data_IF_970326066245
#
_entry.id   IF_970326066245
#
_cell.length_a   1.000
_cell.length_b   1.000
_cell.length_c   1.000
_cell.angle_alpha   90.00
_cell.angle_beta   90.00
_cell.angle_gamma   90.00
#
_symmetry.space_group_name_H-M   'P 1'
#
loop_
_entity.id
_entity.type
_entity.pdbx_description
1 polymer ?
#
# COMPACT_ATOMS: atom_id res chain seq x y z
N UNK A 1 -5.29 11.74 -4.06
CA UNK A 1 -4.23 11.54 -4.31
C UNK A 1 -4.24 10.10 -5.79
N UNK A 2 -2.89 9.66 -6.24
CA UNK A 2 -3.07 8.91 -7.58
C UNK A 2 -1.91 7.68 -7.33
N UNK A 3 -2.86 6.51 -7.11
CA UNK A 3 -2.36 5.20 -7.05
C UNK A 3 -2.61 4.32 -8.58
N UNK A 4 -0.78 4.03 -8.96
CA UNK A 4 -1.19 3.24 -9.94
C UNK A 4 -1.86 1.59 -9.67
N UNK A 5 -1.54 0.83 -10.14
CA UNK A 5 -2.35 -0.22 -10.62
C UNK A 5 -1.03 -1.81 -9.56
N UNK A 6 0.45 -1.02 -9.61
CA UNK A 6 1.25 -1.85 -8.85
C UNK A 6 1.61 -1.77 -7.33
N UNK A 7 0.65 -0.08 -7.46
CA UNK A 7 0.89 0.68 -6.05
C UNK A 7 0.05 -1.04 -4.88
N UNK A 8 -0.76 -1.33 -5.76
CA UNK A 8 -2.25 -2.55 -4.84
C UNK A 8 -1.75 -3.56 -5.13
N UNK A 9 -1.33 -4.09 -6.47
CA UNK A 9 -0.88 -5.75 -7.14
C UNK A 9 0.08 -6.47 -6.10
N UNK A 10 1.34 -4.91 -6.19
CA UNK A 10 2.96 -6.06 -5.55
C UNK A 10 2.45 -5.44 -4.17
N UNK A 11 2.57 -6.61 -3.12
CA UNK A 11 2.78 -5.70 -2.00
C UNK A 11 3.40 -6.98 -0.90
N UNK A 12 4.13 -6.41 -0.09
CA UNK A 12 4.86 -7.25 0.49
C UNK A 12 4.06 -7.46 2.44
N UNK A 13 3.35 -8.70 2.36
CA UNK A 13 2.23 -8.05 3.56
C UNK A 13 3.07 -9.17 4.64
N UNK A 14 3.19 -9.23 6.07
CA UNK A 14 3.77 -10.37 7.00
C UNK A 14 2.61 -11.75 6.92
N UNK A 15 2.76 -12.59 6.50
CA UNK A 15 1.79 -13.63 6.88
C UNK A 15 1.19 -13.85 8.62
N UNK A 16 2.26 -13.20 9.34
CA UNK A 16 1.84 -13.39 11.08
C UNK A 16 0.40 -12.12 11.16
N UNK A 17 -0.57 -12.91 11.25
CA UNK A 17 -1.86 -12.59 12.22
C UNK A 17 -1.67 -11.79 13.38
N UNK A 18 -0.12 -11.68 14.20
CA UNK A 18 -0.01 -10.92 15.18
C UNK A 18 0.71 -9.47 15.01
N UNK A 19 0.86 -9.21 13.13
CA UNK A 19 1.00 -7.44 13.54
C UNK A 19 0.44 -7.54 12.46
N UNK A 20 -0.87 -6.86 12.41
CA UNK A 20 -1.85 -5.98 11.65
C UNK A 20 -1.33 -5.19 10.75
N UNK A 21 -0.67 -4.09 11.17
CA UNK A 21 0.30 -3.00 10.50
C UNK A 21 0.64 -3.79 9.74
N UNK A 22 1.30 -4.57 9.55
CA UNK A 22 2.59 -4.63 8.51
C UNK A 22 1.45 -5.78 7.37
N UNK A 23 0.41 -6.08 8.00
CA UNK A 23 -0.28 -7.14 7.21
C UNK A 23 -1.06 -5.93 6.19
N UNK A 24 -0.96 -4.74 6.32
CA UNK A 24 -1.97 -3.40 5.73
C UNK A 24 -0.84 -2.89 4.45
N UNK A 25 -1.44 -2.40 3.70
CA UNK A 25 -0.44 -1.08 2.82
C UNK A 25 -0.45 0.62 3.20
N UNK A 26 0.42 0.62 3.51
CA UNK A 26 0.62 2.18 4.10
C UNK A 26 0.62 3.00 2.81
N UNK A 27 -0.08 4.01 2.94
CA UNK A 27 -0.36 4.71 1.71
C UNK A 27 0.26 6.41 2.58
N UNK A 28 1.20 6.67 2.18
CA UNK A 28 1.56 7.69 2.31
C UNK A 28 2.12 9.24 1.78
N UNK A 29 2.52 10.44 2.03
CA UNK A 29 2.79 11.58 0.91
C UNK A 29 3.33 11.33 -0.14
N UNK A 30 4.26 10.46 0.04
CA UNK A 30 5.17 9.86 -1.43
C UNK A 30 4.58 8.84 -2.21
N UNK A 31 3.88 7.81 -1.30
CA UNK A 31 3.73 6.23 -2.14
C UNK A 31 2.86 5.70 -1.38
N UNK A 32 3.11 4.40 -1.95
CA UNK A 32 2.62 3.03 -1.18
C UNK A 32 3.75 2.73 -0.42
N UNK A 33 3.42 1.95 0.66
CA UNK A 33 5.05 1.00 1.47
C UNK A 33 4.21 -0.38 1.94
N UNK A 34 5.01 -1.49 1.78
CA UNK A 34 4.18 -2.85 2.12
C UNK A 34 5.97 -3.53 2.97
N UNK A 35 5.80 -3.70 3.96
CA UNK A 35 6.79 -4.80 4.46
C UNK A 35 6.46 -5.75 5.16
N UNK A 36 6.82 -7.49 5.40
CA UNK A 36 6.96 -8.42 6.17
C UNK A 36 7.71 -8.20 7.16
N UNK A 37 8.94 -7.70 7.35
CA UNK A 37 10.02 -7.53 8.39
C UNK A 37 11.16 -8.26 7.67
N UNK A 38 11.14 -8.73 6.11
CA UNK A 38 12.07 -9.00 6.05
C UNK A 38 12.51 -8.46 4.42
N UNK A 39 11.58 -7.56 4.48
CA UNK A 39 11.54 -7.38 3.34
C UNK A 39 10.47 -5.69 2.76
N UNK A 40 11.21 -4.81 2.14
CA UNK A 40 10.72 -3.71 1.92
C UNK A 40 9.83 -3.46 0.62
N UNK A 41 9.02 -2.91 0.09
CA UNK A 41 8.20 -2.52 -1.19
C UNK A 41 7.70 -0.99 -1.11
N UNK A 42 8.66 -0.05 -1.89
CA UNK A 42 8.47 1.36 -1.83
C UNK A 42 7.97 1.43 -3.57
N UNK A 43 6.71 2.08 -3.48
CA UNK A 43 5.75 2.11 -4.77
C UNK A 43 5.54 3.86 -4.97
N UNK A 44 6.56 5.09 -5.51
CA UNK A 44 6.27 6.50 -5.63
C UNK A 44 4.63 6.34 -6.01
N UNK A 45 4.43 7.44 -5.40
CA UNK A 45 3.04 8.27 -7.03
C UNK A 45 3.48 8.30 -8.29
N UNK A 46 2.63 7.93 -8.93
CA UNK A 46 2.78 8.92 -10.40
C UNK A 46 2.73 10.25 -10.42
N UNK A 47 3.63 10.71 -10.70
CA UNK A 47 3.46 12.38 -11.37
C UNK A 47 2.71 12.60 -12.23
N UNK A 48 1.27 12.95 -12.14
CA UNK A 48 0.17 12.86 -12.52
C UNK A 48 -0.20 14.48 -12.24
N UNK A 49 -0.92 16.18 -13.06
CA UNK A 49 -1.44 16.97 -13.04
C UNK A 49 -2.65 16.77 -12.77
N UNK A 50 -2.99 17.38 -11.17
CA UNK A 50 -4.49 17.09 -10.54
C UNK A 50 -5.54 17.83 -11.37
N UNK A 51 -5.10 18.85 -12.72
CA UNK A 51 -5.80 19.23 -13.48
C UNK A 51 -6.22 18.40 -15.29
N UNK A 52 -5.35 17.22 -15.30
CA UNK A 52 -5.36 16.19 -16.26
C UNK A 52 -6.08 14.96 -16.05
N UNK A 53 -6.59 14.98 -14.79
CA UNK A 53 -6.98 13.71 -14.02
C UNK A 53 -8.78 13.96 -14.37
N UNK A 54 -9.55 12.83 -14.79
CA UNK A 54 -10.80 12.63 -15.07
C UNK A 54 -11.75 12.71 -13.46
N UNK A 55 -12.63 13.93 -13.46
CA UNK A 55 -13.63 13.74 -11.97
C UNK A 55 -14.38 12.83 -12.18
N UNK A 56 -14.33 11.96 -10.88
CA UNK A 56 -14.83 10.97 -10.70
C UNK A 56 -16.06 11.55 -9.13
N UNK A 57 -16.85 11.30 -9.64
CA UNK A 57 -18.04 11.92 -8.54
C UNK A 57 -17.98 10.69 -7.71
N UNK A 58 -18.27 11.73 -6.21
CA UNK A 58 -18.04 11.07 -5.05
C UNK A 58 -16.53 11.28 -4.43
N UNK A 59 -15.87 10.81 -4.99
CA UNK A 59 -14.25 11.42 -4.41
C UNK A 59 -13.77 12.47 -4.91
N UNK A 60 -12.69 13.50 -4.14
CA UNK A 60 -12.40 15.12 -4.04
C UNK A 60 -10.71 14.57 -4.93
N UNK A 61 -10.87 14.31 -6.67
CA UNK A 61 -9.30 14.36 -6.94
C UNK A 61 -8.67 15.40 -6.14
N UNK A 62 -8.59 16.79 -6.05
CA UNK A 62 -7.63 16.87 -5.22
C UNK A 62 -7.16 16.88 -3.71
N UNK A 63 -7.78 15.94 -2.87
CA UNK A 63 -7.60 15.46 -1.69
C UNK A 63 -5.77 15.10 -1.89
N UNK A 64 -5.04 15.89 -1.30
CA UNK A 64 -3.85 15.76 -0.44
C UNK A 64 -3.68 14.27 0.46
N UNK A 65 -2.49 13.75 -0.52
CA UNK A 65 -1.57 12.84 0.09
C UNK A 65 -1.92 12.63 1.66
N UNK A 66 -2.41 11.27 2.35
CA UNK A 66 -2.50 11.26 3.69
C UNK A 66 -0.87 11.20 4.43
N UNK A 67 -0.31 11.80 5.14
CA UNK A 67 0.61 11.40 6.25
C UNK A 67 1.02 9.92 6.33
N UNK A 68 0.02 9.47 6.70
CA UNK A 68 -0.50 7.84 7.07
C UNK A 68 -1.54 7.36 6.65
N UNK A 69 -2.16 6.56 6.06
CA UNK A 69 -3.16 5.81 6.21
C UNK A 69 -3.16 3.95 5.61
N UNK A 70 -3.94 3.46 6.75
CA UNK A 70 -3.62 1.86 6.17
C UNK A 70 -4.46 1.42 5.28
N UNK A 71 -4.38 0.31 4.32
CA UNK A 71 -4.86 -0.03 3.58
C UNK A 71 -4.92 -1.68 3.35
N UNK A 72 -6.41 -2.41 3.71
CA UNK A 72 -6.55 -3.60 3.84
C UNK A 72 -5.71 -4.02 2.31
N UNK A 73 -4.98 -5.11 2.15
CA UNK A 73 -4.39 -5.79 1.13
C UNK A 73 -5.45 -6.45 0.28
N UNK A 74 -6.58 -6.59 1.05
CA UNK A 74 -7.68 -7.73 0.05
C UNK A 74 -8.94 -6.30 -0.58
N UNK A 75 -8.59 -5.34 -0.15
CA UNK A 75 -9.57 -4.33 -0.51
C UNK A 75 -8.55 -3.28 -1.24
N UNK A 76 -7.38 -3.70 -1.30
CA UNK A 76 -6.48 -3.19 -2.55
C UNK A 76 -6.33 -3.98 -3.76
N UNK A 77 -6.35 -5.26 -3.44
CA UNK A 77 -6.74 -6.28 -4.45
C UNK A 77 -8.08 -6.21 -5.60
N UNK A 78 -9.07 -5.67 -4.42
CA UNK A 78 -10.22 -5.51 -5.56
C UNK A 78 -10.16 -4.45 -5.76
N UNK A 79 -9.22 -3.18 -5.46
CA UNK A 79 -9.27 -1.34 -5.92
C UNK A 79 -8.61 -1.65 -7.16
N UNK A 80 -7.54 -2.59 -7.35
CA UNK A 80 -6.76 -3.14 -8.49
C UNK A 80 -7.52 -3.75 -9.61
N UNK A 81 -8.54 -4.58 -9.08
CA UNK A 81 -9.30 -5.38 -10.37
C UNK A 81 -10.44 -4.04 -10.84
N UNK A 82 -10.85 -3.21 -10.44
CA UNK A 82 -11.46 -1.95 -10.80
C UNK A 82 -11.12 -1.66 -12.25
N UNK A 83 -9.55 -1.61 -12.16
CA UNK A 83 -8.88 -0.89 -13.42
C UNK A 83 -8.83 -1.43 -14.14
N UNK A 84 -8.40 -2.89 -13.98
CA UNK A 84 -8.13 -4.10 -15.06
C UNK A 84 -9.59 -4.89 -15.99
N UNK A 85 -10.48 -4.17 -15.02
CA UNK A 85 -11.88 -5.20 -15.34
C UNK A 85 -12.48 -4.86 -16.85
N UNK A 86 -12.10 -4.01 -17.49
CA UNK A 86 -12.36 -3.16 -18.93
C UNK A 86 -11.50 -3.26 -19.79
N UNK A 87 -11.37 -4.29 -20.96
CA UNK A 87 -10.97 -4.65 -21.95
C UNK A 87 -10.47 -3.54 -23.21
N UNK A 88 -10.45 -2.15 -22.95
CA UNK A 88 -9.67 -0.89 -23.77
C UNK A 88 -8.85 -0.83 -23.17
N UNK A 89 -7.81 -1.16 -24.39
CA UNK A 89 -6.66 -0.52 -24.12
C UNK A 89 -6.41 0.71 -24.07
N UNK A 90 -6.82 1.19 -23.08
CA UNK A 90 -6.65 2.97 -22.99
C UNK A 90 -5.29 3.41 -23.42
N UNK A 91 -4.89 4.11 -24.32
CA UNK A 91 -3.81 4.84 -24.55
C UNK A 91 -3.29 5.56 -23.55
N UNK A 92 -4.35 6.40 -23.10
CA UNK A 92 -4.09 7.29 -22.16
C UNK A 92 -4.27 7.17 -20.74
N UNK A 93 -2.59 7.48 -20.08
CA UNK A 93 -2.79 6.68 -18.91
C UNK A 93 -2.98 7.39 -17.38
N UNK A 94 -3.56 7.82 -17.56
CA UNK A 94 -4.39 8.85 -16.09
C UNK A 94 -5.97 7.54 -16.23
N UNK A 95 -6.50 6.61 -17.29
CA UNK A 95 -7.25 6.23 -16.98
C UNK A 95 -7.30 4.67 -16.18
N UNK A 96 -5.23 4.37 -16.02
CA UNK A 96 -5.16 3.42 -15.38
C UNK A 96 -4.58 3.47 -13.93
N UNK A 97 -5.51 4.69 -13.63
CA UNK A 97 -5.16 4.88 -12.39
C UNK A 97 -6.00 5.37 -11.25
N UNK A 98 -5.75 4.98 -10.03
CA UNK A 98 -6.93 4.52 -8.68
C UNK A 98 -7.14 6.20 -8.05
N UNK A 99 -7.62 6.90 -7.81
CA UNK A 99 -8.00 7.94 -7.14
C UNK A 99 -8.09 7.66 -5.69
N UNK A 100 -7.48 8.30 -5.00
CA UNK A 100 -7.85 7.59 -3.46
C UNK A 100 -7.71 9.27 -2.52
N UNK A 101 -9.13 9.05 -2.01
CA UNK A 101 -9.23 9.76 -0.63
C UNK A 101 -9.40 9.52 0.90
N UNK A 102 -8.66 9.77 1.73
CA UNK A 102 -8.55 9.16 2.73
C UNK A 102 -9.54 10.01 3.79
N UNK A 103 -10.37 9.83 4.60
CA UNK A 103 -11.73 9.98 5.35
C UNK A 103 -11.57 9.69 7.01
N UNK A 104 -12.01 10.14 7.85
CA UNK A 104 -12.06 9.34 9.40
C UNK A 104 -12.51 8.09 9.00
N UNK A 105 -11.71 7.33 9.25
CA UNK A 105 -11.60 5.69 9.38
C UNK A 105 -11.85 5.10 8.17
N UNK A 106 -11.77 5.68 6.89
CA UNK A 106 -11.97 5.29 5.67
C UNK A 106 -11.07 5.76 5.03
N UNK A 107 -10.86 4.85 3.49
CA UNK A 107 -10.08 5.15 2.54
C UNK A 107 -11.67 4.61 1.38
N UNK A 108 -11.27 5.98 0.10
CA UNK A 108 -12.02 6.13 -0.80
C UNK A 108 -11.63 5.81 -1.84
N UNK A 109 -11.58 4.90 -2.57
CA UNK A 109 -10.90 4.22 -3.78
C UNK A 109 -11.63 4.61 -5.21
N UNK A 110 -11.49 5.17 -6.18
CA UNK A 110 -12.31 4.78 -7.83
C UNK A 110 -11.44 5.17 -8.60
N UNK A 111 -12.05 4.55 -9.71
CA UNK A 111 -11.24 4.53 -10.84
C UNK A 111 -12.41 4.81 -12.06
N UNK A 112 -12.29 5.14 -13.23
CA UNK A 112 -12.85 5.35 -14.10
C UNK A 112 -12.62 5.49 -15.81
N UNK A 113 -13.21 4.77 -16.52
CA UNK A 113 -12.69 4.39 -17.82
C UNK A 113 -13.09 5.73 -18.92
N UNK A 114 -13.49 6.90 -18.84
CA UNK A 114 -14.45 7.76 -19.25
C UNK A 114 -15.67 7.45 -19.59
N UNK A 115 -16.15 5.93 -19.63
CA UNK A 115 -17.74 5.96 -20.14
C UNK A 115 -18.93 5.73 -18.44
N UNK A 116 -17.54 5.37 -17.49
CA UNK A 116 -18.22 4.95 -16.17
C UNK A 116 -17.43 5.22 -14.99
N UNK A 117 -17.67 5.62 -14.26
CA UNK A 117 -17.27 5.78 -12.60
C UNK A 117 -17.76 4.40 -11.71
N UNK A 118 -16.55 4.07 -11.43
CA UNK A 118 -16.07 2.72 -10.01
C UNK A 118 -15.58 3.37 -8.94
N UNK A 119 -16.70 3.41 -7.96
CA UNK A 119 -16.06 3.65 -6.27
C UNK A 119 -16.35 2.83 -5.02
N UNK A 120 -15.33 2.42 -4.60
CA UNK A 120 -15.20 1.78 -3.32
C UNK A 120 -15.36 2.00 -1.94
N UNK A 121 -15.38 2.09 -0.69
CA UNK A 121 -15.07 2.51 0.24
C UNK A 121 -14.71 1.27 1.15
N UNK A 122 -13.67 1.78 1.69
CA UNK A 122 -12.97 0.62 2.41
C UNK A 122 -12.60 1.11 3.83
N UNK A 123 -12.64 0.56 5.09
CA UNK A 123 -12.74 0.47 6.19
C UNK A 123 -10.88 0.90 6.49
N UNK A 124 -10.25 1.90 7.06
CA UNK A 124 -9.19 2.29 7.44
C UNK A 124 -8.38 1.14 8.21
N UNK A 125 -6.97 0.32 8.00
CA UNK A 125 -6.65 -0.58 8.93
C UNK A 125 -6.17 0.18 10.32
N UNK A 126 -6.67 -0.47 11.36
CA UNK A 126 -6.10 0.05 12.32
C UNK A 126 -4.31 -0.34 12.84
N UNK A 127 -3.78 0.54 13.73
CA UNK A 127 -2.52 0.07 14.04
C UNK A 127 -1.53 1.04 14.04
N UNK A 128 -0.09 1.00 14.33
CA UNK A 128 1.19 1.93 13.81
C UNK A 128 1.94 1.17 13.10
N UNK A 129 2.23 1.83 12.01
CA UNK A 129 2.95 1.71 10.73
C UNK A 129 4.50 1.55 11.10
N UNK A 130 5.55 1.02 11.20
CA UNK A 130 6.64 1.23 11.49
C UNK A 130 7.24 2.12 11.03
N UNK A 131 8.56 2.95 11.36
CA UNK A 131 9.08 4.00 10.39
C UNK A 131 10.35 3.02 9.87
N UNK A 132 10.24 3.12 8.64
CA UNK A 132 10.82 2.22 7.68
C UNK A 132 12.13 3.07 6.78
N UNK A 133 12.19 4.36 7.86
CA UNK A 133 13.50 5.32 7.03
C UNK A 133 14.63 4.81 7.78
N UNK A 134 14.26 4.29 9.03
CA UNK A 134 15.91 3.51 9.46
C UNK A 134 16.06 2.41 9.12
N UNK A 135 15.33 1.82 8.22
CA UNK A 135 15.62 0.13 7.60
C UNK A 135 16.22 0.76 5.71
N UNK A 136 15.94 1.74 5.39
CA UNK A 136 16.33 2.22 3.98
C UNK A 136 17.96 2.53 3.98
N UNK A 137 18.52 2.25 3.66
CA UNK A 137 20.44 2.23 3.31
C UNK A 137 20.99 3.44 2.56
N UNK A 138 21.87 3.44 3.18
CA UNK A 138 22.92 4.03 2.72
C UNK A 138 23.37 4.24 0.52
N UNK A 139 22.53 4.23 0.23
CA UNK A 139 22.56 4.35 -1.38
C UNK A 139 24.01 5.30 -1.70
N UNK A 140 24.38 6.28 -0.65
CA UNK A 140 25.69 6.85 -1.72
C UNK A 140 27.16 6.22 -1.71
N UNK A 141 26.83 4.83 -0.71
CA UNK A 141 28.08 4.02 -1.09
C UNK A 141 27.65 2.57 -1.27
N UNK A 142 27.03 2.77 -2.25
CA UNK A 142 25.86 1.37 -2.71
C UNK A 142 26.91 1.06 -4.11
N UNK A 143 27.13 -0.38 -4.20
CA UNK A 143 27.59 -0.71 -5.60
C UNK A 143 26.23 -1.17 -6.14
N UNK A 144 26.32 -0.69 -7.64
CA UNK A 144 25.05 -0.20 -8.28
C UNK A 144 25.69 -1.71 -9.60
N UNK A 145 24.40 -2.62 -9.48
CA UNK A 145 24.66 -3.49 -10.44
C UNK A 145 23.34 -3.73 -11.56
N UNK A 146 23.71 -3.43 -12.94
CA UNK A 146 22.82 -3.90 -13.76
C UNK A 146 21.91 -5.09 -14.47
N UNK A 147 21.46 -5.38 -14.19
CA UNK A 147 21.17 -7.30 -14.68
C UNK A 147 19.83 -7.00 -15.86
N UNK A 148 20.00 -8.14 -16.88
CA UNK A 148 18.09 -7.98 -17.37
C UNK A 148 17.40 -8.86 -16.26
N UNK A 149 15.91 -8.08 -16.24
CA UNK A 149 15.30 -9.36 -15.30
C UNK A 149 15.10 -10.15 -15.37
N UNK A 150 14.72 -10.55 -16.92
CA UNK A 150 14.29 -11.92 -17.20
C UNK A 150 15.25 -13.15 -17.43
N UNK A 151 16.57 -12.40 -17.57
CA UNK A 151 17.74 -13.23 -17.29
C UNK A 151 17.83 -13.48 -15.86
N UNK A 152 17.75 -12.61 -15.29
CA UNK A 152 18.02 -13.04 -13.60
C UNK A 152 17.00 -13.83 -13.29
N UNK A 153 15.67 -13.33 -13.79
CA UNK A 153 14.62 -14.97 -13.10
C UNK A 153 14.67 -15.96 -13.25
N UNK A 154 15.37 -15.99 -14.98
CA UNK A 154 15.66 -17.71 -15.44
C UNK A 154 16.89 -18.44 -14.70
N UNK A 155 17.87 -17.75 -14.52
CA UNK A 155 19.06 -17.78 -13.80
C UNK A 155 18.56 -18.41 -12.03
N UNK A 156 17.82 -17.56 -11.27
CA UNK A 156 17.37 -17.88 -10.22
C UNK A 156 16.31 -19.22 -10.04
N UNK A 157 15.29 -19.44 -11.23
CA UNK A 157 14.52 -20.72 -11.01
C UNK A 157 15.18 -21.56 -11.57
N UNK A 158 16.07 -21.71 -12.78
CA UNK A 158 16.97 -22.50 -13.01
C UNK A 158 17.78 -23.03 -11.93
N UNK A 159 17.92 -22.62 -10.81
CA UNK A 159 19.15 -22.49 -9.80
C UNK A 159 17.89 -23.58 -8.64
N UNK A 160 17.29 -22.37 -8.39
CA UNK A 160 16.07 -23.79 -7.35
C UNK A 160 15.26 -24.78 -8.08
N UNK A 161 15.83 -25.17 -9.29
CA UNK A 161 15.38 -26.83 -9.66
C UNK A 161 16.65 -27.32 -9.83
N UNK A 162 17.56 -27.06 -9.13
CA UNK A 162 19.17 -27.51 -8.93
C UNK A 162 19.27 -27.94 -7.10
N UNK A 163 18.58 -27.43 -6.71
CA UNK A 163 19.17 -27.24 -4.94
C UNK A 163 17.51 -27.88 -4.24
N UNK A 164 17.48 -28.29 -3.26
CA UNK A 164 16.87 -28.27 -2.32
C UNK A 164 17.14 -26.76 -1.52
N UNK A 165 17.81 -26.17 -1.40
CA UNK A 165 17.89 -25.02 -0.25
C UNK A 165 17.32 -23.88 -0.95
N UNK A 166 16.32 -22.85 0.21
CA UNK A 166 15.82 -21.48 -0.32
C UNK A 166 17.08 -20.74 -0.28
N UNK A 167 18.31 -20.96 -0.04
CA UNK A 167 19.60 -19.59 -0.23
C UNK A 167 20.40 -19.96 -1.75
N UNK A 168 20.46 -18.88 -1.92
CA UNK A 168 21.34 -18.10 -3.10
C UNK A 168 22.36 -17.09 -2.68
N UNK A 169 23.38 -17.58 -2.81
CA UNK A 169 24.44 -16.67 -2.85
C UNK A 169 25.00 -15.86 -3.97
N UNK A 170 25.26 -14.78 -4.09
CA UNK A 170 24.87 -14.20 -5.16
C UNK A 170 26.45 -13.35 -5.17
N UNK A 171 27.68 -13.16 -5.96
CA UNK A 171 28.79 -12.80 -5.84
C UNK A 171 28.96 -12.20 -7.50
N UNK A 172 29.94 -10.96 -6.81
CA UNK A 172 30.11 -10.18 -7.66
C UNK A 172 31.70 -10.23 -8.40
N UNK A 173 32.35 -10.69 -9.02
CA UNK A 173 33.59 -11.22 -9.50
C UNK A 173 34.29 -10.24 -10.12
N UNK A 174 34.11 -9.21 -10.73
CA UNK A 174 34.92 -8.16 -11.43
C UNK A 174 34.39 -7.57 -11.73
N UNK A 175 34.52 -5.74 -11.47
CA UNK A 175 33.94 -4.93 -11.89
C UNK A 175 33.16 -4.63 -13.55
N UNK A 176 33.31 -5.78 -14.71
CA UNK A 176 34.11 -5.77 -15.45
C UNK A 176 32.81 -6.30 -16.06
N UNK A 177 32.47 -7.37 -15.41
CA UNK A 177 31.20 -8.26 -16.52
C UNK A 177 30.50 -9.70 -15.65
N UNK A 178 31.25 -10.33 -14.39
CA UNK A 178 30.56 -11.25 -14.03
C UNK A 178 29.64 -10.95 -12.42
N UNK A 179 28.43 -11.26 -12.77
CA UNK A 179 27.95 -11.89 -11.56
C UNK A 179 27.72 -13.32 -11.28
N UNK A 180 28.11 -14.16 -10.45
CA UNK A 180 28.34 -15.71 -10.35
C UNK A 180 27.16 -15.73 -8.93
N UNK A 181 26.23 -16.92 -9.44
CA UNK A 181 25.72 -17.22 -8.32
C UNK A 181 25.43 -18.56 -8.15
N UNK A 182 25.85 -19.00 -6.90
CA UNK A 182 26.03 -20.41 -6.19
C UNK A 182 25.22 -21.05 -5.24
N UNK A 183 24.33 -21.71 -5.07
CA UNK A 183 23.81 -22.82 -4.22
C UNK A 183 25.22 -22.71 -3.28
N UNK A 184 24.85 -22.86 -1.41
CA UNK A 184 25.67 -22.95 -0.43
C UNK A 184 26.28 -24.77 -0.54
N UNK A 185 25.96 -25.36 -1.10
CA UNK A 185 26.32 -26.52 -1.16
C UNK A 185 27.41 -26.28 -2.56
N UNK A 186 27.31 -25.46 -3.46
CA UNK A 186 28.40 -25.71 -4.49
C UNK A 186 27.63 -26.30 -5.91
N UNK A 187 26.25 -26.84 -5.44
CA UNK A 187 25.85 -27.69 -6.51
C UNK A 187 25.45 -27.01 -7.50
N UNK A 188 25.53 -26.27 -8.10
CA UNK A 188 25.48 -25.00 -9.12
C UNK A 188 25.54 -23.58 -9.54
N UNK A 189 26.48 -23.37 -10.30
CA UNK A 189 27.12 -22.46 -10.43
C UNK A 189 26.90 -21.59 -12.10
N UNK A 190 26.10 -20.36 -11.58
CA UNK A 190 25.72 -19.82 -12.50
C UNK A 190 26.43 -18.46 -13.10
N UNK A 191 27.08 -17.93 -14.02
CA UNK A 191 27.86 -16.54 -14.57
C UNK A 191 26.64 -15.98 -15.07
N UNK A 192 26.38 -14.85 -15.16
CA UNK A 192 25.34 -13.63 -15.94
C UNK A 192 26.21 -12.72 -16.25
N UNK A 193 26.76 -11.55 -17.59
CA UNK A 193 27.11 -10.06 -17.75
C UNK A 193 26.27 -9.47 -17.00
N UNK A 194 26.89 -8.16 -16.07
CA UNK A 194 26.65 -7.23 -15.57
C UNK A 194 26.89 -5.94 -16.14
N UNK A 195 25.78 -4.98 -16.47
CA UNK A 195 26.58 -3.68 -16.95
C UNK A 195 26.73 -2.77 -15.62
N UNK A 196 27.49 -2.64 -14.91
CA UNK A 196 28.34 -2.04 -13.46
C UNK A 196 28.14 -0.13 -14.34
N UNK A 197 26.88 0.10 -13.75
CA UNK A 197 26.24 1.56 -13.48
C UNK A 197 26.95 2.20 -12.40
N UNK A 198 26.59 3.93 -12.49
CA UNK A 198 27.18 4.91 -11.67
C UNK A 198 25.66 4.81 -10.93
N UNK A 199 25.66 4.71 -9.30
CA UNK A 199 25.08 4.59 -8.23
C UNK A 199 23.95 6.06 -8.90
N UNK A 200 24.40 7.52 -8.44
CA UNK A 200 23.89 8.44 -9.28
C UNK A 200 22.72 8.23 -10.00
N UNK A 201 22.94 7.31 -11.07
CA UNK A 201 21.93 7.45 -12.44
C UNK A 201 20.46 6.62 -12.05
N UNK A 202 20.59 5.32 -10.90
CA UNK A 202 19.41 4.63 -10.66
C UNK A 202 18.83 4.90 -9.63
N UNK A 203 18.68 5.60 -8.51
CA UNK A 203 17.57 5.79 -7.42
C UNK A 203 17.03 6.76 -7.82
N UNK A 204 15.81 6.74 -7.69
CA UNK A 204 14.96 7.96 -7.32
C UNK A 204 14.95 8.72 -5.87
N UNK A 205 14.87 9.78 -6.96
CA UNK A 205 15.35 11.28 -5.68
C UNK A 205 14.28 10.58 -4.48
N UNK A 206 12.61 9.99 -4.62
CA UNK A 206 11.86 10.19 -4.08
C UNK A 206 12.18 8.70 -2.81
N UNK A 207 12.93 7.82 -3.02
CA UNK A 207 12.96 6.85 -2.06
C UNK A 207 14.84 7.39 -1.33
N UNK A 208 15.32 8.18 -1.88
CA UNK A 208 16.53 8.83 -0.99
C UNK A 208 16.16 9.99 -0.32
N UNK A 209 14.96 10.65 -0.59
CA UNK A 209 14.05 11.83 0.07
C UNK A 209 13.60 10.56 1.33
N UNK A 210 12.66 9.73 0.84
CA UNK A 210 11.58 8.95 2.13
C UNK A 210 12.95 8.49 2.97
N UNK A 211 14.34 8.32 2.79
CA UNK A 211 14.75 8.12 3.60
C UNK A 211 15.63 9.17 4.21
N UNK A 212 16.27 10.47 3.96
CA UNK A 212 16.50 11.26 4.81
C UNK A 212 15.51 12.02 5.05
N UNK A 213 14.35 11.46 5.56
CA UNK A 213 13.19 12.67 5.89
C UNK A 213 12.17 11.79 6.62
N UNK A 214 12.39 10.71 6.55
CA UNK A 214 11.18 9.52 7.30
C UNK A 214 9.90 9.88 6.74
N UNK A 215 9.21 8.82 6.70
CA UNK A 215 7.65 8.73 7.00
C UNK A 215 7.34 9.83 7.39
N UNK A 216 6.58 10.18 7.55
CA UNK A 216 6.34 11.77 8.89
C UNK A 216 5.34 10.45 10.05
N UNK A 217 5.98 10.12 10.90
CA UNK A 217 5.70 9.65 11.40
C UNK A 217 4.21 10.49 12.32
N UNK A 218 3.23 9.93 12.25
CA UNK A 218 1.63 9.98 12.37
C UNK A 218 2.18 10.47 14.20
N UNK A 219 1.99 11.24 14.72
CA UNK A 219 2.36 11.22 16.57
C UNK A 219 1.11 10.57 16.77
N UNK A 220 0.96 9.96 17.74
CA UNK A 220 -0.26 9.11 18.34
C UNK A 220 -1.45 10.40 19.01
N UNK A 221 -2.73 10.38 17.93
CA UNK A 221 -3.45 11.25 17.68
C UNK A 221 -3.52 11.34 19.65
N UNK A 222 -3.26 12.56 19.79
CA UNK A 222 -3.34 12.94 21.56
C UNK A 222 -5.03 13.05 21.33
N UNK A 223 -5.69 11.90 22.19
CA UNK A 223 -7.54 12.02 21.98
C UNK A 223 -7.99 12.90 22.67
N UNK A 224 -7.20 14.15 23.11
CA UNK A 224 -7.81 15.48 23.41
C UNK A 224 -7.23 16.89 22.93
N UNK A 225 -6.56 16.36 21.88
CA UNK A 225 -6.49 17.41 21.13
C UNK A 225 -7.34 18.10 19.84
N UNK A 226 -8.06 17.18 19.32
CA UNK A 226 -8.78 17.09 17.93
C UNK A 226 -10.58 17.28 18.88
N UNK A 227 -10.65 17.53 20.16
CA UNK A 227 -11.50 17.53 20.66
C UNK A 227 -12.82 18.69 20.39
N UNK A 228 -11.37 20.37 20.18
CA UNK A 228 -12.01 21.35 20.90
C UNK A 228 -11.55 22.39 20.14
N UNK A 229 -12.14 22.00 18.82
CA UNK A 229 -11.81 23.74 17.67
C UNK A 229 -12.94 23.83 16.60
N UNK A 230 -13.54 23.08 16.43
CA UNK A 230 -14.72 22.42 15.22
C UNK A 230 -15.85 21.69 16.03
N UNK A 231 -16.63 21.89 16.96
CA UNK A 231 -17.73 21.36 17.07
C UNK A 231 -18.26 22.61 18.12
N UNK A 232 -18.19 23.57 18.14
CA UNK A 232 -19.33 25.08 18.64
C UNK A 232 -19.90 25.58 18.20
N UNK A 233 -20.08 24.96 16.62
CA UNK A 233 -21.60 25.36 15.76
C UNK A 233 -22.41 24.37 15.45
N UNK A 234 -23.50 23.99 16.02
CA UNK A 234 -24.68 23.43 15.31
C UNK A 234 -24.53 22.02 16.39
N UNK A 235 -23.78 21.17 17.41
CA UNK A 235 -24.69 20.55 17.93
C UNK A 235 -26.05 21.03 18.47
N UNK A 236 -27.23 20.91 17.84
CA UNK A 236 -28.44 20.82 19.01
C UNK A 236 -28.73 19.67 19.27
N UNK A 237 -28.56 19.56 20.66
CA UNK A 237 -28.95 18.17 21.65
C UNK A 237 -30.15 17.02 20.70
N UNK A 238 -30.10 16.43 19.62
CA UNK A 238 -31.29 15.88 19.27
C UNK A 238 -31.82 15.07 20.81
N UNK A 239 -32.72 15.33 21.08
CA UNK A 239 -33.96 15.10 22.25
C UNK A 239 -34.79 14.39 21.42
N UNK A 240 -35.04 13.27 21.39
CA UNK A 240 -36.24 12.32 20.82
C UNK A 240 -37.48 12.42 21.57
N UNK A 241 -38.64 12.74 20.19
CA UNK A 241 -40.09 12.82 20.71
C UNK A 241 -40.62 11.86 21.32
N UNK A 242 -41.47 12.81 22.22
CA UNK A 242 -42.21 11.36 23.09
C UNK A 242 -43.08 10.12 21.98
N UNK A 243 -43.28 10.52 20.45
CA UNK A 243 -44.00 9.60 19.79
C UNK A 243 -42.41 8.92 19.37
N UNK A 244 -41.09 9.09 18.77
CA UNK A 244 -40.40 8.34 18.89
C UNK A 244 -39.76 7.63 19.94
N UNK A 245 -40.08 7.86 21.16
CA UNK A 245 -39.37 7.06 22.52
C UNK A 245 -40.40 6.23 22.34
N UNK A 246 -41.89 6.46 22.23
CA UNK A 246 -43.32 5.46 22.28
C UNK A 246 -42.95 3.74 21.01
N UNK A 247 -42.33 4.75 19.61
CA UNK A 247 -42.42 3.72 18.81
C UNK A 247 -40.66 2.64 19.11
N UNK A 248 -40.11 3.31 19.82
CA UNK A 248 -39.03 2.60 20.45
C UNK A 248 -39.44 1.59 21.30
N UNK A 249 -39.85 1.99 22.34
CA UNK A 249 -40.55 1.32 23.66
C UNK A 249 -41.59 0.18 23.09
N UNK A 250 -42.41 0.24 21.59
CA UNK A 250 -42.84 -0.68 20.88
C UNK A 250 -42.23 -1.90 20.61
N UNK A 251 -41.34 -1.35 19.60
CA UNK A 251 -40.35 -2.18 18.62
C UNK A 251 -39.20 -3.05 20.47
N UNK A 252 -39.46 -2.49 21.00
CA UNK A 252 -38.60 -3.18 21.95
C UNK A 252 -39.25 -4.43 23.12
N UNK A 253 -40.53 -4.17 22.76
CA UNK A 253 -41.20 -4.87 24.05
C UNK A 253 -41.86 -6.36 22.51
N UNK A 254 -41.46 -5.95 21.07
CA UNK A 254 -41.52 -6.97 19.82
C UNK A 254 -40.47 -7.67 20.01
N UNK A 255 -39.83 -7.66 20.29
CA UNK A 255 -38.64 -8.58 20.87
C UNK A 255 -38.63 -9.75 21.48
N UNK A 256 -38.74 -10.90 20.24
CA UNK A 256 -39.13 -12.36 21.18
C UNK A 256 -37.49 -12.52 22.62
N UNK A 257 -38.31 -13.17 23.26
CA UNK A 257 -37.95 -13.60 24.49
C UNK A 257 -35.76 -14.08 24.26
N UNK A 258 -35.05 -14.24 25.09
CA UNK A 258 -33.96 -14.41 24.49
C UNK A 258 -34.15 -15.93 24.81
N UNK A 259 -33.45 -16.78 24.28
CA UNK A 259 -33.47 -18.28 24.40
C UNK A 259 -32.41 -18.54 25.78
N UNK A 260 -33.80 -19.57 26.99
CA UNK A 260 -32.88 -19.55 28.36
C UNK A 260 -31.63 -20.43 28.44
N UNK A 261 -31.29 -20.80 27.22
CA UNK A 261 -30.05 -22.16 27.72
C UNK A 261 -29.24 -21.99 26.17
N UNK A 262 -28.63 -21.20 26.44
CA UNK A 262 -26.64 -21.32 25.44
C UNK A 262 -26.36 -21.96 26.73
N UNK A 263 -25.77 -23.25 26.36
CA UNK A 263 -25.27 -23.91 27.60
C UNK A 263 -23.85 -23.67 26.91
N UNK A 264 -23.05 -23.77 27.71
CA UNK A 264 -21.00 -23.48 27.21
C UNK A 264 -21.17 -25.28 26.69
#
# INVERSE_FOLDING_TARGET
MYLNTANLKHHVAAANRGRYALNAIALTERGTLSTDGHSLLFVPYPEVDANDAPKIEGINSKAKPPKLALLDPADAAKAAAMVSGKGRKSTLPAFNLIHAEVKKGSIVLGSTDGAGAQVMTCQQAEGQYPDVAVVIPDYKKAHVISVNIDTLLRSLKALKGATDEDVVTIRVIDDQQAVGMSCKDGTAMLVMPVQVDKPEDHVSDKLAALRNEGPPVAAPVDPDEEADKDAEEDAEAWEPTETEMAEAFEAFTALPPLPEHASA
#
